data_IF_883844418241
#
_entry.id   IF_883844418241
#
_cell.length_a   1.000
_cell.length_b   1.000
_cell.length_c   1.000
_cell.angle_alpha   90.00
_cell.angle_beta   90.00
_cell.angle_gamma   90.00
#
_symmetry.space_group_name_H-M   'P 1'
#
loop_
_entity.id
_entity.type
_entity.pdbx_description
1 polymer ?
#
# COMPACT_ATOMS: atom_id res chain seq x y z
N UNK A 1 -77.75 50.55 -43.68
CA UNK A 1 -76.59 51.02 -43.81
C UNK A 1 -75.89 50.14 -42.68
N UNK A 2 -75.18 48.76 -43.25
CA UNK A 2 -74.58 47.49 -42.64
C UNK A 2 -73.24 47.74 -42.54
N UNK A 3 -73.26 47.47 -40.79
CA UNK A 3 -71.70 47.68 -40.68
C UNK A 3 -71.25 46.20 -40.59
N UNK A 4 -70.05 46.14 -41.10
CA UNK A 4 -69.47 44.82 -40.89
C UNK A 4 -68.27 44.74 -39.73
N UNK A 5 -68.44 42.99 -39.18
CA UNK A 5 -67.43 43.37 -37.64
C UNK A 5 -66.68 42.81 -38.74
N UNK A 6 -65.06 43.55 -37.59
CA UNK A 6 -63.94 43.41 -37.96
C UNK A 6 -63.15 41.93 -37.17
N UNK A 7 -62.69 40.61 -37.73
CA UNK A 7 -62.38 39.59 -37.22
C UNK A 7 -61.24 39.82 -36.35
N UNK A 8 -61.21 39.90 -34.59
CA UNK A 8 -60.33 39.83 -33.70
C UNK A 8 -58.96 38.38 -34.00
N UNK A 9 -57.90 38.70 -34.55
CA UNK A 9 -56.65 37.29 -34.40
C UNK A 9 -56.08 37.17 -33.18
N UNK A 10 -56.50 35.91 -32.96
CA UNK A 10 -55.63 36.14 -31.47
C UNK A 10 -54.28 35.04 -32.21
N UNK A 11 -53.38 36.05 -31.71
CA UNK A 11 -51.70 35.51 -32.08
C UNK A 11 -51.26 34.78 -30.64
N UNK A 12 -51.33 33.16 -30.82
CA UNK A 12 -50.88 32.47 -29.89
C UNK A 12 -49.59 32.73 -29.80
N UNK A 13 -48.56 33.26 -29.41
CA UNK A 13 -47.52 32.98 -28.75
C UNK A 13 -47.20 31.86 -27.68
N UNK A 14 -46.99 30.64 -28.74
CA UNK A 14 -45.82 29.65 -28.56
C UNK A 14 -44.61 29.41 -27.39
N UNK A 15 -44.37 29.82 -26.11
CA UNK A 15 -42.89 29.85 -25.86
C UNK A 15 -42.69 28.60 -25.43
N UNK A 16 -41.80 28.25 -26.73
CA UNK A 16 -40.98 26.76 -26.10
C UNK A 16 -39.72 26.77 -25.32
N UNK A 17 -40.22 26.33 -23.81
CA UNK A 17 -39.21 26.06 -23.01
C UNK A 17 -37.93 24.81 -23.38
N UNK A 18 -37.64 25.39 -24.29
CA UNK A 18 -35.84 25.28 -24.47
C UNK A 18 -35.23 24.25 -22.78
N UNK A 19 -35.66 23.01 -22.65
CA UNK A 19 -35.11 22.94 -21.13
C UNK A 19 -33.29 22.50 -21.48
N UNK A 20 -32.71 23.48 -20.98
CA UNK A 20 -30.72 23.11 -20.89
C UNK A 20 -30.87 22.18 -20.37
N UNK A 21 -31.30 20.94 -20.88
CA UNK A 21 -30.27 19.33 -20.03
C UNK A 21 -28.71 19.52 -20.22
N UNK A 22 -28.42 20.71 -18.70
CA UNK A 22 -26.86 20.15 -18.92
C UNK A 22 -26.78 19.03 -18.73
N UNK A 23 -25.65 17.99 -19.23
CA UNK A 23 -25.25 16.41 -19.02
C UNK A 23 -24.62 16.71 -17.94
N UNK A 24 -24.95 16.41 -16.67
CA UNK A 24 -24.57 16.00 -15.19
C UNK A 24 -23.74 14.85 -15.83
N UNK A 25 -22.34 15.89 -15.81
CA UNK A 25 -21.36 14.90 -15.86
C UNK A 25 -20.80 14.18 -14.75
N UNK A 26 -21.33 12.63 -14.65
CA UNK A 26 -20.65 11.82 -13.65
C UNK A 26 -19.36 12.42 -13.96
N UNK A 27 -19.23 12.35 -12.23
CA UNK A 27 -17.98 12.85 -11.37
C UNK A 27 -17.08 12.03 -11.62
N UNK A 28 -16.18 12.13 -12.25
CA UNK A 28 -15.48 10.87 -12.58
C UNK A 28 -14.40 10.71 -11.19
N UNK A 29 -14.76 9.51 -10.94
CA UNK A 29 -14.15 9.19 -9.36
C UNK A 29 -12.89 8.33 -9.41
N UNK A 30 -11.98 8.76 -8.42
CA UNK A 30 -10.58 8.02 -8.09
C UNK A 30 -10.71 6.90 -7.21
N UNK A 31 -11.13 5.56 -7.66
CA UNK A 31 -11.20 4.64 -7.15
C UNK A 31 -10.58 3.54 -6.74
N UNK A 32 -9.89 3.38 -5.55
CA UNK A 32 -8.99 2.75 -4.82
C UNK A 32 -9.28 1.64 -4.45
N UNK A 33 -8.74 0.47 -4.48
CA UNK A 33 -8.68 -1.14 -3.72
C UNK A 33 -7.87 -0.60 -2.28
N UNK A 34 -8.15 -0.71 -1.53
CA UNK A 34 -8.00 -0.84 0.18
C UNK A 34 -8.02 -1.87 1.40
N UNK A 35 -7.14 -1.91 2.01
CA UNK A 35 -7.42 -2.37 3.03
C UNK A 35 -7.89 -1.51 4.72
N UNK A 36 -9.41 -1.91 4.87
CA UNK A 36 -9.80 -1.01 6.46
C UNK A 36 -8.55 -0.91 6.94
N UNK A 37 -7.53 -1.64 7.50
CA UNK A 37 -7.31 -1.68 8.82
C UNK A 37 -5.25 -2.60 8.50
N UNK A 38 -4.84 -2.04 7.39
CA UNK A 38 -3.61 -2.46 7.36
C UNK A 38 -2.40 -1.42 7.06
N UNK A 39 -2.33 -0.89 8.61
CA UNK A 39 -1.24 0.20 8.98
C UNK A 39 0.04 -0.05 8.69
N UNK A 40 1.10 0.90 8.30
CA UNK A 40 0.41 2.17 7.59
C UNK A 40 0.02 2.18 6.55
N UNK A 41 -0.15 1.16 5.34
CA UNK A 41 -0.76 1.46 4.21
C UNK A 41 -1.81 2.26 4.00
N UNK A 42 -3.02 1.77 4.17
CA UNK A 42 -3.95 2.27 4.59
C UNK A 42 -5.11 1.22 5.52
N UNK A 43 -6.13 2.59 6.28
CA UNK A 43 -6.92 2.32 7.28
C UNK A 43 -8.00 3.55 6.80
N UNK A 44 -9.43 2.43 7.41
CA UNK A 44 -10.57 3.64 7.07
C UNK A 44 -10.58 4.62 7.60
N UNK A 45 -9.94 5.45 8.82
CA UNK A 45 -9.57 6.86 8.45
C UNK A 45 -8.70 7.39 8.47
N UNK A 46 -8.40 6.76 7.22
CA UNK A 46 -7.64 7.28 6.16
C UNK A 46 -6.06 7.91 6.72
N UNK A 47 -5.80 7.69 7.10
CA UNK A 47 -4.47 8.01 8.09
C UNK A 47 -3.01 7.40 7.54
N UNK A 48 -3.39 6.54 6.68
CA UNK A 48 -1.78 5.45 6.17
C UNK A 48 -1.25 6.48 4.71
N UNK A 49 -0.21 6.05 4.36
CA UNK A 49 0.45 6.66 3.76
C UNK A 49 -0.20 6.52 2.29
N UNK A 50 -0.08 4.87 1.71
CA UNK A 50 -1.35 4.79 0.49
C UNK A 50 -2.24 6.06 0.76
N UNK A 51 -3.27 6.00 1.37
CA UNK A 51 -4.11 7.01 1.43
C UNK A 51 -4.15 8.27 1.34
N UNK A 52 -2.80 9.31 1.74
CA UNK A 52 -2.45 10.23 1.50
C UNK A 52 -2.14 10.47 0.27
N UNK A 53 -1.21 9.24 -0.41
CA UNK A 53 -0.84 9.36 -1.79
C UNK A 53 -2.15 9.68 -2.92
N UNK A 54 -3.23 8.56 -2.47
CA UNK A 54 -4.38 8.54 -2.98
C UNK A 54 -5.51 10.11 -3.37
N UNK A 55 -5.64 10.38 -1.84
CA UNK A 55 -5.85 11.69 -2.06
C UNK A 55 -5.06 13.08 -2.36
N UNK A 56 -3.72 12.79 -3.03
CA UNK A 56 -3.28 13.98 -3.60
C UNK A 56 -3.25 13.56 -4.81
N UNK A 57 -3.49 12.15 -5.64
CA UNK A 57 -4.10 11.89 -7.08
C UNK A 57 -4.83 12.43 -7.02
N UNK A 58 -6.09 12.29 -6.38
CA UNK A 58 -7.43 12.47 -6.75
C UNK A 58 -7.77 13.94 -6.87
N UNK A 59 -7.10 14.55 -6.14
CA UNK A 59 -6.81 16.26 -6.03
C UNK A 59 -6.47 16.45 -7.40
N UNK A 60 -5.17 16.26 -8.11
CA UNK A 60 -4.74 16.05 -8.98
C UNK A 60 -5.52 16.29 -10.11
N UNK A 61 -6.42 14.99 -10.16
CA UNK A 61 -7.09 15.19 -11.34
C UNK A 61 -8.38 15.41 -11.13
N UNK A 62 -8.78 16.15 -10.48
CA UNK A 62 -9.81 17.03 -9.59
C UNK A 62 -10.73 15.94 -10.07
N UNK A 63 -11.04 15.03 -9.17
CA UNK A 63 -11.95 13.37 -8.91
C UNK A 63 -12.11 13.44 -7.69
N UNK A 64 -12.99 12.92 -7.29
CA UNK A 64 -13.76 12.35 -5.82
C UNK A 64 -12.87 11.26 -5.55
N UNK A 65 -12.28 10.92 -4.90
CA UNK A 65 -11.88 9.75 -4.04
C UNK A 65 -12.75 8.75 -3.22
N UNK A 66 -12.72 7.51 -4.16
CA UNK A 66 -13.33 6.53 -3.43
C UNK A 66 -12.55 5.79 -3.26
N UNK A 67 -13.18 4.73 -2.35
CA UNK A 67 -12.46 3.59 -1.76
C UNK A 67 -13.32 1.77 -1.34
N UNK A 68 -12.89 1.31 -2.54
CA UNK A 68 -13.41 -0.28 -1.74
C UNK A 68 -12.86 -1.08 -1.07
N UNK A 69 -13.08 -1.08 0.08
CA UNK A 69 -12.71 -1.37 0.94
C UNK A 69 -12.52 -3.21 1.20
N UNK A 70 -11.53 -3.66 1.12
CA UNK A 70 -11.69 -5.50 1.71
C UNK A 70 -10.20 -5.87 2.60
N UNK A 71 -10.14 -6.77 3.13
CA UNK A 71 -9.13 -7.16 4.17
C UNK A 71 -8.36 -7.57 3.32
N UNK A 72 -6.75 -7.11 3.13
CA UNK A 72 -5.38 -8.40 2.70
C UNK A 72 -5.80 -9.76 2.95
N UNK A 73 -5.81 -10.42 1.96
CA UNK A 73 -6.15 -11.46 2.32
C UNK A 73 -6.08 -12.14 0.39
N UNK A 74 -5.50 -13.88 0.89
CA UNK A 74 -5.46 -14.34 -0.72
C UNK A 74 -6.82 -13.83 -1.38
N UNK A 75 -6.47 -13.64 -2.49
CA UNK A 75 -7.46 -13.03 -3.43
C UNK A 75 -7.97 -12.10 -3.12
N UNK A 76 -7.32 -10.84 -2.81
CA UNK A 76 -7.55 -9.75 -3.17
C UNK A 76 -7.83 -8.83 -3.89
N UNK A 77 -7.26 -9.08 -4.92
CA UNK A 77 -6.57 -8.45 -6.36
C UNK A 77 -7.99 -9.31 -7.09
N UNK A 78 -8.38 -10.75 -7.19
CA UNK A 78 -9.31 -11.20 -7.56
C UNK A 78 -11.02 -10.40 -7.18
N UNK A 79 -10.81 -10.55 -5.36
CA UNK A 79 -12.30 -9.94 -5.54
C UNK A 79 -12.09 -7.95 -5.36
N UNK A 80 -11.44 -7.58 -5.61
CA UNK A 80 -11.00 -5.77 -5.49
C UNK A 80 -10.94 -5.46 -6.92
N UNK A 81 -9.89 -5.28 -7.66
CA UNK A 81 -9.35 -4.99 -8.81
C UNK A 81 -10.34 -5.73 -10.33
N UNK A 82 -9.55 -6.86 -10.08
CA UNK A 82 -11.02 -7.82 -11.27
C UNK A 82 -12.72 -7.81 -10.70
N UNK A 83 -12.57 -7.22 -9.54
CA UNK A 83 -13.68 -7.92 -9.61
C UNK A 83 -14.76 -6.63 -10.12
N UNK A 84 -16.36 -7.42 -10.44
CA UNK A 84 -17.39 -5.93 -11.15
C UNK A 84 -18.30 -5.82 -9.49
N UNK A 85 -19.01 -4.37 -10.12
CA UNK A 85 -19.96 -4.58 -8.98
C UNK A 85 -21.19 -5.53 -9.63
N UNK A 86 -21.66 -6.38 -8.91
CA UNK A 86 -23.32 -7.28 -9.25
C UNK A 86 -24.10 -6.63 -9.94
N UNK A 87 -24.28 -7.30 -10.90
CA UNK A 87 -25.51 -6.34 -12.07
C UNK A 87 -25.10 -5.71 -13.26
N UNK A 88 -23.58 -5.49 -12.73
CA UNK A 88 -23.37 -4.00 -13.99
C UNK A 88 -21.74 -4.10 -14.30
N UNK A 89 -21.35 -3.37 -15.38
CA UNK A 89 -19.98 -3.80 -15.80
C UNK A 89 -19.07 -3.26 -15.32
N UNK A 90 -19.29 -1.92 -14.18
CA UNK A 90 -18.35 -1.59 -13.50
C UNK A 90 -17.56 -2.13 -12.68
N UNK A 91 -15.98 -2.04 -12.49
CA UNK A 91 -15.24 -2.57 -11.77
C UNK A 91 -15.59 -2.11 -10.17
N UNK A 92 -15.33 -2.62 -9.27
CA UNK A 92 -15.70 -2.41 -7.43
C UNK A 92 -14.14 -0.95 -7.16
N UNK A 93 -12.91 -0.91 -8.18
CA UNK A 93 -11.90 -0.30 -8.02
C UNK A 93 -11.02 -0.55 -9.19
N UNK A 94 -10.47 0.76 -9.36
CA UNK A 94 -9.75 0.87 -10.31
C UNK A 94 -7.80 0.64 -9.92
N UNK A 95 -7.33 1.06 -9.30
CA UNK A 95 -6.28 0.89 -8.35
C UNK A 95 -5.73 0.02 -7.75
N UNK A 96 -4.35 -0.87 -7.29
CA UNK A 96 -3.80 -0.66 -5.95
C UNK A 96 -3.13 -0.19 -5.84
N UNK A 97 -2.75 0.07 -4.37
CA UNK A 97 -1.59 1.65 -4.39
C UNK A 97 -0.06 0.31 -4.07
N UNK A 98 0.23 -0.38 -3.61
CA UNK A 98 1.33 -0.97 -2.82
C UNK A 98 1.34 -2.72 -3.57
N UNK A 99 1.88 -2.73 -4.72
CA UNK A 99 2.28 -4.09 -5.37
C UNK A 99 3.79 -4.13 -5.32
N UNK A 100 4.41 -5.36 -5.25
CA UNK A 100 5.87 -5.31 -6.22
C UNK A 100 5.80 -4.71 -7.88
N UNK A 101 7.02 -4.18 -8.11
CA UNK A 101 6.84 -4.31 -9.57
C UNK A 101 6.89 -5.66 -10.03
N UNK A 102 6.50 -6.04 -11.29
CA UNK A 102 6.21 -7.17 -12.33
C UNK A 102 5.49 -8.48 -11.35
N UNK A 103 4.48 -7.70 -10.36
CA UNK A 103 3.39 -8.29 -9.70
C UNK A 103 2.25 -9.34 -10.78
N UNK A 104 2.25 -10.75 -10.89
CA UNK A 104 1.91 -11.57 -12.01
C UNK A 104 0.10 -11.22 -12.00
N UNK A 105 -0.47 -10.61 -11.33
CA UNK A 105 -2.13 -10.52 -11.20
C UNK A 105 -2.56 -8.94 -11.67
N UNK A 106 -1.91 -8.68 -11.84
CA UNK A 106 -2.03 -7.47 -11.76
C UNK A 106 -0.81 -6.52 -13.05
N UNK A 107 -1.25 -5.48 -13.71
CA UNK A 107 -0.43 -4.39 -14.22
C UNK A 107 0.27 -3.76 -14.14
N UNK A 108 1.72 -3.54 -13.22
CA UNK A 108 2.04 -2.98 -12.27
C UNK A 108 2.82 -1.47 -13.47
N UNK A 109 2.36 -0.31 -12.77
CA UNK A 109 3.42 1.26 -13.11
C UNK A 109 4.57 1.31 -12.72
N UNK A 110 5.38 2.20 -13.13
CA UNK A 110 6.63 2.22 -12.54
C UNK A 110 6.48 2.20 -11.13
N UNK A 111 7.88 2.16 -10.61
CA UNK A 111 7.95 2.21 -8.92
C UNK A 111 7.71 3.83 -8.46
N UNK A 112 7.21 4.16 -7.64
CA UNK A 112 7.02 5.02 -6.84
C UNK A 112 7.84 5.27 -5.16
N UNK A 113 8.55 4.38 -4.86
CA UNK A 113 9.07 3.64 -3.86
C UNK A 113 9.84 2.80 -4.03
N UNK A 114 11.30 2.60 -3.29
CA UNK A 114 11.76 1.19 -3.09
C UNK A 114 12.52 1.65 -1.48
N UNK A 115 12.02 0.62 -0.67
CA UNK A 115 11.80 -0.31 0.34
C UNK A 115 12.80 -1.81 0.67
N UNK A 116 13.19 -1.70 2.28
CA UNK A 116 13.84 -2.99 2.49
C UNK A 116 13.38 -3.74 3.36
N UNK A 117 13.59 -4.69 4.43
CA UNK A 117 13.54 -5.51 5.31
C UNK A 117 14.20 -4.64 6.23
N UNK A 118 13.83 -4.51 7.67
CA UNK A 118 14.58 -4.38 8.78
C UNK A 118 14.77 -4.96 9.69
N UNK A 119 15.93 -5.19 10.31
CA UNK A 119 15.69 -5.78 11.62
C UNK A 119 15.26 -4.76 12.72
N UNK A 120 14.33 -5.32 13.35
CA UNK A 120 14.52 -4.49 14.91
C UNK A 120 14.28 -4.96 16.09
N UNK A 121 15.20 -4.37 16.65
CA UNK A 121 15.95 -5.17 17.88
C UNK A 121 15.13 -4.20 19.59
N UNK A 122 14.32 -4.42 19.92
CA UNK A 122 14.05 -3.95 21.23
C UNK A 122 15.41 -3.81 22.40
N UNK A 123 15.36 -2.60 22.33
CA UNK A 123 16.69 -2.25 23.37
C UNK A 123 16.47 -2.70 25.07
N UNK A 124 17.38 -2.74 25.48
CA UNK A 124 17.30 -3.13 27.04
C UNK A 124 16.87 -4.48 27.64
N UNK A 125 17.47 -5.27 26.65
CA UNK A 125 17.03 -7.00 26.81
C UNK A 125 18.53 -7.31 26.57
N UNK A 126 19.40 -6.92 26.73
CA UNK A 126 20.66 -7.69 26.65
C UNK A 126 21.57 -8.10 24.70
N UNK A 127 20.83 -6.58 24.03
CA UNK A 127 20.64 -7.27 22.77
C UNK A 127 21.42 -6.13 22.01
N UNK A 128 22.03 -4.96 23.02
CA UNK A 128 21.83 -3.63 22.45
C UNK A 128 23.41 -3.52 21.49
N UNK A 129 24.29 -4.26 21.87
CA UNK A 129 25.77 -4.72 21.23
C UNK A 129 25.03 -4.94 19.67
N UNK A 130 24.23 -5.41 19.48
CA UNK A 130 24.16 -6.18 17.83
C UNK A 130 23.68 -4.60 17.07
N UNK A 131 24.84 -4.46 16.42
CA UNK A 131 24.66 -3.03 15.47
C UNK A 131 24.36 -3.70 14.03
N UNK A 132 24.53 -4.77 14.04
CA UNK A 132 24.69 -5.76 12.36
C UNK A 132 23.92 -6.50 12.50
N UNK A 133 23.06 -7.47 11.28
CA UNK A 133 22.13 -8.62 11.30
C UNK A 133 23.39 -9.97 11.56
N UNK A 134 24.46 -9.75 10.66
CA UNK A 134 25.60 -10.84 10.50
C UNK A 134 26.27 -11.30 11.40
N UNK A 135 26.20 -9.88 12.84
CA UNK A 135 26.08 -10.50 14.82
C UNK A 135 25.61 -11.92 15.31
N UNK A 136 24.34 -11.58 15.00
CA UNK A 136 23.51 -12.74 15.13
C UNK A 136 23.63 -14.44 14.81
N UNK A 137 24.34 -14.10 14.00
CA UNK A 137 25.18 -16.11 13.47
C UNK A 137 26.44 -15.78 14.18
N UNK A 138 26.85 -15.26 14.89
CA UNK A 138 27.94 -15.55 15.50
C UNK A 138 27.93 -15.16 17.10
N UNK A 139 26.27 -15.79 17.69
CA UNK A 139 26.22 -16.07 19.05
C UNK A 139 27.28 -17.03 19.65
N UNK A 140 27.21 -17.05 21.23
CA UNK A 140 27.62 -17.81 22.19
C UNK A 140 26.06 -18.59 22.13
N UNK A 141 26.36 -19.89 22.14
CA UNK A 141 25.22 -20.93 22.83
C UNK A 141 24.33 -20.54 23.77
N UNK A 142 24.81 -19.92 24.98
CA UNK A 142 23.61 -19.24 25.52
C UNK A 142 23.10 -18.29 25.44
N UNK A 143 23.50 -17.28 24.42
CA UNK A 143 22.94 -16.64 23.75
C UNK A 143 22.14 -16.89 22.72
N UNK A 144 22.06 -17.27 22.24
CA UNK A 144 21.45 -18.21 20.93
C UNK A 144 20.61 -18.82 21.72
N UNK A 145 20.19 -19.51 22.33
CA UNK A 145 19.32 -20.45 23.27
C UNK A 145 18.28 -19.27 24.16
N UNK A 146 18.95 -17.66 23.80
CA UNK A 146 18.12 -16.99 24.58
C UNK A 146 17.10 -16.28 23.42
N UNK A 147 17.41 -16.31 22.54
CA UNK A 147 17.15 -15.62 21.48
C UNK A 147 15.34 -15.45 21.12
N UNK A 148 14.68 -14.35 21.26
CA UNK A 148 12.99 -14.35 20.90
C UNK A 148 13.25 -13.89 19.77
N UNK A 149 13.25 -14.02 18.99
CA UNK A 149 13.00 -13.51 17.26
C UNK A 149 11.70 -14.00 16.54
N UNK A 150 10.62 -13.32 15.68
CA UNK A 150 10.00 -13.61 15.19
C UNK A 150 10.25 -13.94 13.65
N UNK A 151 9.59 -15.03 13.54
CA UNK A 151 9.60 -15.72 12.40
C UNK A 151 8.31 -15.91 11.31
N UNK A 152 8.49 -15.37 10.29
CA UNK A 152 7.01 -15.34 9.22
C UNK A 152 7.08 -17.09 8.80
N UNK A 153 6.04 -17.15 8.61
CA UNK A 153 5.80 -18.53 7.63
C UNK A 153 6.50 -18.64 6.03
N UNK A 154 5.99 -17.15 5.78
CA UNK A 154 7.04 -16.87 4.16
C UNK A 154 7.72 -15.72 4.89
N UNK A 155 8.91 -15.65 4.02
CA UNK A 155 9.64 -14.32 3.26
C UNK A 155 10.77 -14.52 3.82
N UNK A 156 12.02 -13.53 3.65
CA UNK A 156 13.22 -13.52 3.33
C UNK A 156 14.01 -13.81 4.84
N UNK A 157 12.97 -13.29 5.60
CA UNK A 157 13.41 -13.14 7.09
C UNK A 157 13.64 -14.65 7.57
N UNK A 158 12.81 -15.32 7.55
CA UNK A 158 13.11 -16.95 7.61
C UNK A 158 13.82 -17.61 6.94
N UNK A 159 14.11 -17.20 5.64
CA UNK A 159 15.14 -17.79 4.83
C UNK A 159 16.82 -17.20 5.67
N UNK A 160 16.40 -16.31 5.99
CA UNK A 160 17.75 -15.56 6.32
C UNK A 160 17.95 -16.16 7.94
N UNK A 161 17.12 -16.53 8.67
CA UNK A 161 16.96 -17.19 9.83
C UNK A 161 17.80 -18.72 9.74
N UNK A 162 17.24 -19.28 8.65
CA UNK A 162 17.52 -20.87 8.40
C UNK A 162 19.25 -20.67 8.02
N UNK A 163 20.23 -19.79 7.22
CA UNK A 163 21.01 -19.38 6.67
C UNK A 163 22.10 -19.59 7.51
N UNK A 164 21.32 -18.37 8.23
CA UNK A 164 22.46 -18.61 10.02
C UNK A 164 22.28 -19.57 11.42
N UNK A 165 21.49 -20.44 10.84
CA UNK A 165 20.94 -21.65 12.34
C UNK A 165 20.03 -21.19 12.93
N UNK A 166 19.58 -20.26 12.79
CA UNK A 166 18.54 -19.32 14.03
C UNK A 166 17.21 -19.75 14.25
N UNK A 167 16.92 -20.66 12.95
CA UNK A 167 15.84 -21.42 12.71
C UNK A 167 14.73 -21.83 13.76
N UNK A 168 15.60 -22.73 14.88
CA UNK A 168 14.95 -23.04 16.21
C UNK A 168 14.67 -21.96 17.40
N UNK A 169 14.98 -20.96 17.12
CA UNK A 169 14.76 -19.52 17.95
C UNK A 169 13.86 -18.47 17.34
N UNK A 170 13.13 -19.09 16.05
CA UNK A 170 12.03 -18.57 15.66
C UNK A 170 10.84 -18.78 16.36
N UNK A 171 10.26 -17.99 16.76
CA UNK A 171 8.65 -17.73 16.70
C UNK A 171 7.72 -17.50 15.89
N UNK A 172 7.71 -18.64 15.59
CA UNK A 172 6.11 -18.68 14.40
C UNK A 172 5.46 -17.86 14.26
N UNK A 173 4.95 -16.69 13.25
CA UNK A 173 3.90 -15.82 12.63
C UNK A 173 3.47 -15.85 11.84
N UNK A 174 1.85 -15.92 11.30
CA UNK A 174 1.38 -16.15 9.90
C UNK A 174 1.46 -14.94 9.34
N UNK A 175 2.12 -14.62 8.08
CA UNK A 175 2.53 -13.55 7.41
C UNK A 175 0.97 -12.85 6.75
N UNK A 176 -0.20 -13.53 6.74
CA UNK A 176 -1.68 -12.72 6.83
C UNK A 176 -2.77 -13.66 7.61
N UNK A 177 -3.16 -13.02 8.51
CA UNK A 177 -4.57 -13.51 9.36
C UNK A 177 -5.62 -13.87 8.78
N UNK A 178 -5.78 -13.22 7.48
CA UNK A 178 -7.29 -12.97 6.81
C UNK A 178 -8.78 -12.85 8.28
N UNK A 179 -7.91 -12.25 8.98
CA UNK A 179 -9.00 -11.92 10.36
C UNK A 179 -9.32 -10.17 10.25
N UNK A 180 -10.45 -9.91 10.16
CA UNK A 180 -10.70 -8.47 9.65
C UNK A 180 -10.20 -7.50 11.01
N UNK A 181 -10.16 -8.24 11.91
CA UNK A 181 -9.54 -7.65 13.15
C UNK A 181 -8.03 -7.51 13.78
N UNK A 182 -7.05 -8.60 13.34
CA UNK A 182 -5.90 -8.35 13.50
C UNK A 182 -4.66 -8.62 12.27
N UNK A 183 -3.66 -7.50 12.30
CA UNK A 183 -3.03 -6.78 11.66
C UNK A 183 -1.23 -7.50 11.98
N UNK A 184 -1.07 -7.86 11.30
CA UNK A 184 0.60 -8.52 11.49
C UNK A 184 1.21 -7.78 12.16
N UNK A 185 1.47 -6.34 12.11
CA UNK A 185 2.25 -5.36 12.01
C UNK A 185 1.83 -4.87 13.82
N UNK A 186 0.78 -4.57 14.15
CA UNK A 186 -0.38 -4.74 14.82
C UNK A 186 0.30 -5.49 16.17
N UNK A 187 -0.09 -7.10 15.89
CA UNK A 187 0.50 -7.75 16.35
C UNK A 187 1.92 -8.20 17.10
N UNK A 188 2.70 -7.77 16.20
CA UNK A 188 4.01 -7.75 16.11
C UNK A 188 4.62 -6.57 17.52
N UNK A 189 3.77 -5.54 16.92
CA UNK A 189 4.45 -4.26 18.15
C UNK A 189 3.46 -4.42 19.22
N UNK A 190 2.35 -5.38 19.24
CA UNK A 190 1.64 -5.79 21.24
C UNK A 190 2.66 -6.46 21.83
N UNK A 191 3.69 -8.06 20.80
CA UNK A 191 4.18 -8.85 21.81
C UNK A 191 5.52 -8.39 22.02
N UNK A 192 6.16 -7.49 21.17
CA UNK A 192 7.23 -6.37 21.74
C UNK A 192 7.00 -5.77 22.76
N UNK A 193 5.97 -5.09 22.85
CA UNK A 193 5.93 -4.47 24.10
C UNK A 193 5.95 -5.61 24.95
N UNK A 194 5.21 -6.71 25.29
CA UNK A 194 4.83 -7.34 25.97
C UNK A 194 5.89 -8.71 26.12
N UNK A 195 7.08 -8.25 25.48
CA UNK A 195 8.58 -9.19 25.52
C UNK A 195 8.39 -10.61 25.45
N UNK A 196 7.14 -11.20 24.56
CA UNK A 196 7.46 -12.09 24.11
C UNK A 196 8.27 -12.26 23.01
N UNK A 197 8.86 -11.20 22.29
CA UNK A 197 9.80 -11.47 21.32
C UNK A 197 10.53 -10.32 21.67
N UNK A 198 12.17 -10.47 21.26
CA UNK A 198 12.96 -9.21 21.20
C UNK A 198 13.71 -8.39 20.23
N UNK A 199 13.36 -9.32 19.07
CA UNK A 199 13.71 -8.66 17.34
C UNK A 199 12.93 -9.38 16.35
N UNK A 200 12.58 -8.74 15.39
CA UNK A 200 12.06 -9.59 14.13
C UNK A 200 12.42 -8.76 13.14
N UNK A 201 13.10 -9.49 11.98
CA UNK A 201 12.57 -9.12 10.75
C UNK A 201 11.88 -8.66 9.92
N UNK A 202 11.23 -7.40 9.94
CA UNK A 202 10.20 -6.84 9.12
C UNK A 202 10.22 -5.93 8.03
N UNK A 203 9.23 -6.37 6.88
CA UNK A 203 9.26 -5.27 5.98
C UNK A 203 9.23 -3.90 5.76
N UNK A 204 9.79 -2.90 5.34
CA UNK A 204 10.18 -1.64 5.64
C UNK A 204 8.78 -0.77 5.91
N UNK A 205 7.99 -0.70 5.34
CA UNK A 205 6.88 -0.40 5.59
C UNK A 205 6.32 -0.57 7.09
N UNK A 206 5.81 -1.97 7.17
CA UNK A 206 5.82 -2.76 8.89
C UNK A 206 6.25 -2.19 9.86
N UNK A 207 7.77 -2.34 9.68
CA UNK A 207 8.70 -1.97 10.41
C UNK A 207 8.69 -0.51 11.03
N UNK A 208 7.76 0.30 9.98
CA UNK A 208 8.20 2.09 10.45
C UNK A 208 6.91 2.15 11.20
N UNK A 209 5.76 1.24 11.44
CA UNK A 209 4.46 1.37 11.84
C UNK A 209 4.83 0.84 13.17
N UNK A 210 5.55 -0.25 13.59
CA UNK A 210 5.90 -0.55 14.86
C UNK A 210 6.97 0.39 15.69
N UNK A 211 7.54 0.97 14.96
CA UNK A 211 8.76 2.36 15.59
C UNK A 211 8.22 3.24 15.95
N UNK A 212 7.25 3.67 15.05
CA UNK A 212 5.74 4.96 14.90
C UNK A 212 5.23 4.90 16.51
N UNK A 213 4.76 3.13 17.19
CA UNK A 213 3.88 3.24 18.43
C UNK A 213 4.59 3.36 19.45
N UNK A 214 6.13 3.80 19.42
CA UNK A 214 7.18 3.97 20.52
C UNK A 214 7.41 4.90 20.86
N UNK A 215 8.28 5.33 21.80
CA UNK A 215 8.74 6.42 22.04
C UNK A 215 10.26 6.49 21.03
N UNK A 216 10.80 7.49 20.69
CA UNK A 216 11.90 7.55 19.79
C UNK A 216 13.13 7.04 20.74
N UNK A 217 14.03 6.29 20.51
CA UNK A 217 14.81 5.58 20.77
C UNK A 217 14.69 3.83 21.41
N UNK A 218 13.29 3.45 21.54
CA UNK A 218 13.01 2.40 21.89
C UNK A 218 13.56 0.95 20.88
N UNK A 219 13.94 0.84 20.09
CA UNK A 219 14.33 0.29 19.07
C UNK A 219 15.72 0.51 18.25
N UNK A 220 16.27 -0.22 18.04
CA UNK A 220 17.69 -0.41 17.35
C UNK A 220 16.74 -0.93 15.75
N UNK A 221 17.60 0.00 14.54
CA UNK A 221 16.87 -0.60 13.25
C UNK A 221 18.53 -0.60 12.50
N UNK A 222 17.84 -1.79 11.57
CA UNK A 222 19.58 -2.17 11.05
C UNK A 222 18.65 -2.68 9.75
N UNK A 223 18.75 -1.92 8.40
CA UNK A 223 18.33 -2.40 7.23
C UNK A 223 19.18 -3.51 6.58
N UNK A 224 17.96 -4.49 6.26
CA UNK A 224 18.76 -5.86 5.77
C UNK A 224 19.30 -5.61 4.28
N UNK A 225 20.40 -5.94 3.54
CA UNK A 225 20.78 -5.96 2.54
C UNK A 225 20.89 -7.71 1.78
N UNK A 226 20.05 -7.14 0.51
CA UNK A 226 19.86 -8.49 0.01
C UNK A 226 21.23 -9.06 -0.66
N UNK A 227 21.42 -10.14 -0.22
CA UNK A 227 22.20 -11.48 -0.77
C UNK A 227 21.85 -12.23 -1.90
N UNK A 228 23.13 -13.23 -2.43
CA UNK A 228 22.67 -14.30 -2.92
C UNK A 228 21.69 -15.87 -2.75
N UNK A 229 20.44 -15.22 -3.27
CA UNK A 229 19.31 -16.64 -2.66
C UNK A 229 18.76 -15.76 -1.51
N UNK A 230 18.40 -14.50 -1.15
CA UNK A 230 17.43 -13.54 -0.51
C UNK A 230 17.45 -12.44 -0.54
N UNK A 231 16.87 -11.85 -1.42
CA UNK A 231 15.91 -10.74 -1.67
C UNK A 231 15.61 -10.09 -0.76
N UNK A 232 15.72 -8.85 -0.16
CA UNK A 232 15.30 -7.92 0.96
C UNK A 232 14.62 -6.51 0.80
N UNK A 233 15.03 -6.34 -0.36
CA UNK A 233 14.59 -5.00 -1.09
C UNK A 233 13.78 -5.08 -2.15
N UNK A 234 12.76 -4.27 -2.29
CA UNK A 234 11.44 -4.56 -3.45
C UNK A 234 11.09 -3.16 -3.70
N UNK A 235 11.29 -2.80 -5.02
CA UNK A 235 10.45 -2.03 -5.44
C UNK A 235 8.97 -1.61 -5.67
N UNK A 236 8.21 -1.00 -5.63
CA UNK A 236 7.22 -1.03 -5.38
C UNK A 236 6.07 -0.02 -6.14
N UNK A 237 5.14 -0.12 -6.73
CA UNK A 237 4.54 -0.10 -8.02
C UNK A 237 2.91 0.39 -7.19
N UNK A 238 2.27 0.60 -8.64
CA UNK A 238 0.58 0.65 -8.06
C UNK A 238 -0.05 -0.20 -9.20
N UNK A 239 -0.60 -0.75 -9.26
CA UNK A 239 -1.60 -2.24 -9.69
C UNK A 239 -2.78 -1.74 -10.33
N UNK A 240 -2.61 -2.15 -11.40
CA UNK A 240 -3.72 -2.05 -12.73
C UNK A 240 -4.11 -3.34 -13.08
N UNK A 241 -5.43 -3.60 -13.61
CA UNK A 241 -6.03 -4.28 -14.87
C UNK A 241 -5.28 -3.83 -16.04
N UNK A 242 -5.00 -5.35 -16.91
CA UNK A 242 -4.18 -5.71 -17.48
C UNK A 242 -4.97 -4.94 -18.46
N UNK A 243 -4.16 -4.34 -19.68
CA UNK A 243 -4.99 -3.50 -20.88
C UNK A 243 -5.59 -2.53 -20.56
N UNK A 244 -5.27 -1.80 -19.27
CA UNK A 244 -5.57 0.04 -18.93
C UNK A 244 -4.60 0.54 -19.08
N UNK A 245 -4.17 1.01 -20.74
CA UNK A 245 -2.96 1.74 -20.53
C UNK A 245 -2.95 3.11 -20.43
N UNK A 246 -4.10 3.89 -20.41
CA UNK A 246 -4.45 5.04 -19.94
C UNK A 246 -4.55 5.28 -18.74
N UNK A 247 -4.82 4.30 -18.02
CA UNK A 247 -4.69 4.51 -16.62
C UNK A 247 -3.28 4.12 -16.02
N UNK A 248 -2.35 3.51 -17.24
CA UNK A 248 -0.97 3.79 -16.43
C UNK A 248 -0.19 4.52 -16.73
N UNK A 249 -0.53 5.45 -17.66
CA UNK A 249 0.42 6.22 -18.51
C UNK A 249 0.05 7.26 -17.19
N UNK A 250 -1.54 7.65 -17.42
CA UNK A 250 -2.06 8.95 -16.48
C UNK A 250 -1.10 8.94 -14.81
N UNK A 251 -1.10 7.45 -14.48
CA UNK A 251 -0.70 6.62 -12.67
C UNK A 251 0.64 7.53 -12.86
N UNK A 252 1.34 6.86 -14.10
CA UNK A 252 2.97 7.43 -13.86
C UNK A 252 3.48 8.66 -13.95
N UNK A 253 2.48 9.62 -14.63
CA UNK A 253 2.97 11.19 -14.83
C UNK A 253 2.52 11.82 -13.75
N UNK A 254 1.51 11.24 -13.21
CA UNK A 254 1.44 11.54 -11.70
C UNK A 254 2.21 11.64 -10.90
N UNK A 255 3.22 10.28 -10.70
CA UNK A 255 3.97 9.79 -9.92
C UNK A 255 5.48 10.43 -10.03
N UNK A 256 5.73 10.52 -11.49
CA UNK A 256 6.57 11.65 -11.95
C UNK A 256 6.59 13.35 -11.20
N UNK A 257 5.34 14.21 -11.70
CA UNK A 257 4.68 15.37 -11.33
C UNK A 257 5.33 15.42 -9.96
N UNK A 258 4.49 14.08 -8.86
CA UNK A 258 4.17 14.05 -7.32
C UNK A 258 5.86 13.81 -6.58
N UNK A 259 6.95 13.15 -7.29
CA UNK A 259 7.38 12.25 -6.81
C UNK A 259 8.30 12.69 -5.10
N UNK A 260 8.40 13.92 -5.45
CA UNK A 260 9.49 14.38 -4.25
C UNK A 260 8.12 14.21 -2.89
N UNK A 261 6.94 14.97 -3.24
CA UNK A 261 6.01 14.69 -2.01
C UNK A 261 5.42 12.71 -1.65
N UNK A 262 5.08 12.63 -2.86
CA UNK A 262 4.86 11.11 -2.36
C UNK A 262 6.47 10.49 -1.36
N UNK A 263 7.64 10.48 -1.84
CA UNK A 263 8.90 10.34 -0.80
C UNK A 263 8.59 11.27 0.69
N UNK A 264 8.12 12.36 0.79
CA UNK A 264 7.67 12.71 1.87
C UNK A 264 6.58 12.07 2.83
N UNK A 265 5.41 12.19 1.96
CA UNK A 265 4.88 11.05 2.91
C UNK A 265 4.91 9.84 2.85
N UNK A 266 5.76 9.49 2.24
CA UNK A 266 6.46 7.99 2.76
C UNK A 266 7.05 7.54 3.68
N UNK A 267 8.26 8.94 4.34
CA UNK A 267 9.14 9.28 4.91
C UNK A 267 8.75 9.53 6.25
N UNK A 268 7.61 10.33 6.51
CA UNK A 268 6.89 10.81 7.76
C UNK A 268 5.95 9.62 8.54
N UNK A 269 6.42 8.69 7.60
CA UNK A 269 5.80 7.28 8.54
C UNK A 269 7.10 6.33 8.59
N UNK A 270 8.10 6.83 8.83
CA UNK A 270 9.69 6.20 9.83
C UNK A 270 10.01 4.84 8.40
N UNK A 271 9.48 4.81 7.03
CA UNK A 271 9.24 4.05 6.53
C UNK A 271 11.09 3.80 6.06
N UNK A 272 12.04 3.01 5.91
CA UNK A 272 13.44 2.59 5.09
C UNK A 272 13.43 2.90 3.94
N UNK A 273 13.38 4.12 3.28
CA UNK A 273 13.63 4.49 2.00
C UNK A 273 15.42 4.13 1.03
N UNK A 274 15.14 3.45 -0.06
CA UNK A 274 16.01 3.22 -0.54
C UNK A 274 16.34 3.75 -2.07
N UNK A 275 17.09 4.57 -2.89
CA UNK A 275 17.20 4.95 -4.10
C UNK A 275 16.47 3.88 -4.60
N UNK A 276 15.63 4.43 -5.76
CA UNK A 276 14.90 3.17 -7.30
C UNK A 276 16.00 3.13 -7.82
N UNK A 277 16.23 1.57 -8.15
CA UNK A 277 17.31 0.87 -8.89
C UNK A 277 16.82 1.45 -10.71
N UNK A 278 17.40 1.82 -11.51
CA UNK A 278 17.67 2.21 -12.62
C UNK A 278 17.01 1.50 -13.29
N UNK A 279 17.25 0.13 -13.13
CA UNK A 279 17.19 -1.25 -13.83
C UNK A 279 15.76 -1.65 -13.63
N UNK A 280 15.09 -1.12 -12.94
CA UNK A 280 13.74 -1.39 -12.19
C UNK A 280 12.15 -0.97 -13.16
N UNK A 281 12.69 -0.38 -14.51
CA UNK A 281 12.12 0.13 -15.60
C UNK A 281 11.57 -1.05 -16.64
N UNK A 282 11.04 -2.30 -16.33
CA UNK A 282 10.60 -3.53 -17.57
C UNK A 282 10.18 -2.80 -18.80
N UNK A 283 11.29 -3.86 -19.72
CA UNK A 283 11.13 -3.19 -20.91
C UNK A 283 9.41 -4.32 -20.61
N UNK A 284 8.69 -3.42 -21.57
CA UNK A 284 7.41 -3.98 -21.68
C UNK A 284 7.35 -5.12 -23.07
N UNK A 285 7.43 -6.16 -22.67
CA UNK A 285 7.07 -7.13 -23.56
C UNK A 285 5.88 -6.75 -24.26
N UNK A 286 5.92 -6.84 -25.53
CA UNK A 286 4.75 -6.84 -26.37
C UNK A 286 3.61 -7.69 -26.40
#
# INVERSE_FOLDING_TARGET
>A
MKLFPFPKTFITVLLSLYSLSFPILAEDKFRVCADPLHPPYSTKSKDGFENKIAALFAKELNQELEYYWFPQRIGFIRNTLKAQIDNTDQYKCDVVMGLPVGFDFAKTTKPYYHSTYALIIAKGRGWDDITQASQLGNLSLQREESLKIAMFDRGPGTTWLQKNGLLDQGIPYQTMTGDDGNNVAMKIEKDLKARKIDMVILWGPMAGHVISQSPKGTYTVIPMKSTPGIKFDFSMAMGIRYGDNQRKEMLEKLIDKNFDQIQNIISDHNIPLLPIPKQAVHKDDD
#
